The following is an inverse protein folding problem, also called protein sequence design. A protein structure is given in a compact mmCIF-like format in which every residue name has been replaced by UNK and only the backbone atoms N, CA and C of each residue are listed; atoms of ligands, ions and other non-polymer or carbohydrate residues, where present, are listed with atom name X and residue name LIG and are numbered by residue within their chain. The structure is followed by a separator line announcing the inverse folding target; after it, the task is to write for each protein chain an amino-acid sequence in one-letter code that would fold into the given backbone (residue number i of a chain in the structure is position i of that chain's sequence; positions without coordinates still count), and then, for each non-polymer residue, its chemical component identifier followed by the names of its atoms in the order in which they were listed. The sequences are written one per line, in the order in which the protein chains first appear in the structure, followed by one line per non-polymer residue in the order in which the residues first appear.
data_IF_803163794369
#
_entry.id   IF_803163794369
#
_cell.length_a   1.000
_cell.length_b   1.000
_cell.length_c   1.000
_cell.angle_alpha   90.00
_cell.angle_beta   90.00
_cell.angle_gamma   90.00
#
_symmetry.space_group_name_H-M   'P 1'
#
loop_
_entity.id
_entity.type
_entity.pdbx_description
1 polymer ?
#
# COMPACT_ATOMS: atom_id res chain seq x y z
N UNK A 1 1.27 36.56 -7.16
CA UNK A 1 1.23 35.16 -6.75
C UNK A 1 0.10 35.10 -8.28
N UNK A 2 1.41 34.69 -9.18
CA UNK A 2 0.81 34.25 -10.40
C UNK A 2 0.66 33.09 -10.76
N UNK A 3 -1.08 32.67 -10.94
CA UNK A 3 -1.06 31.53 -11.51
C UNK A 3 -1.55 31.11 -12.39
N UNK A 4 -1.84 29.94 -13.10
CA UNK A 4 -2.01 29.69 -15.02
C UNK A 4 -3.24 30.41 -15.18
N UNK A 5 -4.12 30.25 -14.26
CA UNK A 5 -5.03 31.05 -14.89
C UNK A 5 -4.68 33.17 -15.35
N UNK A 6 -3.91 33.52 -14.44
CA UNK A 6 -3.42 34.70 -14.65
C UNK A 6 -2.19 35.00 -15.73
N UNK A 7 -1.78 34.14 -16.18
CA UNK A 7 -1.16 33.85 -17.83
C UNK A 7 -2.00 33.79 -18.40
N UNK A 8 -3.15 33.67 -18.65
CA UNK A 8 -3.72 33.12 -19.75
C UNK A 8 -4.26 34.89 -20.11
N UNK A 9 -4.96 35.94 -19.46
CA UNK A 9 -4.77 36.60 -19.38
C UNK A 9 -4.60 38.13 -19.26
N UNK A 10 -3.24 38.28 -19.28
CA UNK A 10 -2.00 39.21 -18.78
C UNK A 10 -0.76 39.39 -19.71
N UNK A 11 -0.36 38.22 -20.27
CA UNK A 11 1.24 38.00 -21.02
C UNK A 11 1.11 37.75 -22.32
N UNK A 12 1.75 38.25 -23.34
CA UNK A 12 2.01 37.43 -24.12
C UNK A 12 2.12 36.22 -24.71
N UNK A 13 1.58 35.62 -24.53
CA UNK A 13 1.93 33.83 -24.41
C UNK A 13 2.21 34.13 -26.22
N UNK A 14 3.54 33.95 -26.32
CA UNK A 14 4.06 33.46 -27.97
C UNK A 14 3.18 32.16 -27.77
N UNK A 15 2.44 32.02 -28.83
CA UNK A 15 2.58 30.49 -29.58
C UNK A 15 3.78 29.96 -30.67
N UNK A 16 4.99 29.89 -29.98
CA UNK A 16 5.92 29.78 -31.20
C UNK A 16 5.70 28.83 -31.94
N UNK A 17 5.75 29.08 -33.70
CA UNK A 17 5.47 28.76 -34.70
C UNK A 17 6.46 27.10 -34.55
N UNK A 18 7.45 27.05 -33.19
CA UNK A 18 8.14 25.64 -33.44
C UNK A 18 7.67 24.75 -32.28
N UNK A 19 7.49 23.91 -32.31
CA UNK A 19 7.66 22.53 -31.26
C UNK A 19 8.48 22.07 -30.45
N UNK A 20 8.48 23.63 -29.18
CA UNK A 20 9.78 23.39 -28.05
C UNK A 20 9.07 22.04 -27.58
N UNK A 21 10.39 21.11 -26.77
CA UNK A 21 10.56 20.25 -26.30
C UNK A 21 11.62 20.66 -25.08
N UNK A 22 11.56 20.44 -24.19
CA UNK A 22 12.82 20.67 -23.32
C UNK A 22 14.03 20.19 -23.58
N UNK A 23 14.16 18.69 -24.08
CA UNK A 23 15.17 18.26 -24.56
C UNK A 23 15.83 19.35 -26.30
N UNK A 24 14.76 19.75 -26.77
CA UNK A 24 15.07 20.76 -27.61
C UNK A 24 15.29 22.22 -27.30
N UNK A 25 15.43 22.71 -26.52
CA UNK A 25 14.99 23.84 -26.07
C UNK A 25 16.90 24.81 -26.03
N UNK A 26 17.65 24.44 -25.80
CA UNK A 26 18.79 24.64 -26.22
C UNK A 26 18.95 25.05 -27.26
N UNK A 27 18.55 24.68 -28.22
CA UNK A 27 18.42 25.50 -29.98
C UNK A 27 17.54 26.89 -29.94
N UNK A 28 16.50 26.38 -29.46
CA UNK A 28 15.05 27.71 -29.26
C UNK A 28 15.74 28.70 -29.35
N UNK A 29 15.34 29.98 -29.60
CA UNK A 29 15.85 31.48 -28.99
C UNK A 29 14.49 31.89 -29.14
N UNK A 30 13.87 32.36 -28.11
CA UNK A 30 12.78 32.76 -27.67
C UNK A 30 13.28 34.27 -27.96
N UNK A 31 12.23 35.40 -28.30
CA UNK A 31 12.73 36.77 -28.49
C UNK A 31 12.12 37.52 -26.83
N UNK A 32 12.94 38.53 -26.85
CA UNK A 32 13.39 38.90 -25.37
C UNK A 32 11.75 39.17 -24.55
N UNK A 33 11.34 40.02 -25.59
CA UNK A 33 10.16 39.81 -24.70
C UNK A 33 9.13 38.76 -24.37
N UNK A 34 9.27 37.29 -24.44
CA UNK A 34 8.82 36.63 -23.98
C UNK A 34 9.01 35.90 -22.65
N UNK A 35 8.36 35.92 -21.62
CA UNK A 35 8.71 35.59 -20.42
C UNK A 35 8.27 33.96 -20.17
N UNK A 36 7.07 33.44 -20.81
CA UNK A 36 7.08 32.38 -20.00
C UNK A 36 6.74 31.40 -21.59
N UNK A 37 6.84 30.45 -21.48
CA UNK A 37 6.93 29.25 -22.60
C UNK A 37 6.47 28.01 -22.38
N UNK A 38 5.37 27.10 -22.96
CA UNK A 38 4.74 26.06 -22.71
C UNK A 38 5.24 24.66 -23.23
N UNK A 39 5.80 24.36 -22.79
CA UNK A 39 6.63 23.12 -23.67
C UNK A 39 5.81 22.13 -24.44
N UNK A 40 5.91 21.63 -25.43
CA UNK A 40 5.31 20.79 -26.29
C UNK A 40 5.51 19.41 -25.66
N UNK A 41 6.59 18.93 -25.07
CA UNK A 41 6.70 17.98 -24.54
C UNK A 41 8.26 18.24 -24.05
N UNK A 42 8.86 16.86 -22.89
CA UNK A 42 9.83 16.78 -22.05
C UNK A 42 10.96 16.46 -23.75
N UNK A 43 10.93 15.36 -23.83
CA UNK A 43 12.08 14.77 -24.70
C UNK A 43 11.23 14.74 -26.31
N UNK A 44 9.97 14.56 -26.44
CA UNK A 44 9.43 14.16 -27.95
C UNK A 44 8.34 15.36 -27.48
N UNK A 45 7.68 15.85 -28.64
CA UNK A 45 6.48 16.31 -29.15
C UNK A 45 5.39 15.91 -28.65
N UNK A 46 4.29 16.05 -27.82
CA UNK A 46 3.47 15.74 -27.57
C UNK A 46 3.86 14.17 -26.27
N UNK A 47 5.20 13.80 -25.62
CA UNK A 47 5.03 13.28 -24.78
C UNK A 47 4.13 13.29 -23.30
N UNK A 48 4.73 12.72 -22.15
CA UNK A 48 3.92 12.77 -21.06
C UNK A 48 4.85 14.22 -20.52
N UNK A 49 5.61 14.63 -21.24
CA UNK A 49 5.96 16.29 -19.93
C UNK A 49 5.58 17.25 -20.89
N UNK A 50 4.49 16.88 -22.03
CA UNK A 50 3.99 18.33 -22.67
C UNK A 50 3.18 19.39 -21.60
N UNK A 51 2.96 20.48 -21.58
CA UNK A 51 1.77 21.43 -20.67
C UNK A 51 2.67 21.90 -19.92
N UNK A 52 4.14 21.68 -19.78
CA UNK A 52 5.40 22.18 -18.72
C UNK A 52 5.48 23.70 -19.25
N UNK A 53 4.80 24.18 -18.39
CA UNK A 53 5.11 26.05 -18.09
C UNK A 53 6.56 26.42 -17.88
N UNK A 54 7.48 26.76 -18.66
CA UNK A 54 8.77 27.46 -18.08
C UNK A 54 9.06 29.07 -18.10
N UNK A 55 9.34 29.11 -16.94
CA UNK A 55 9.50 30.82 -17.25
C UNK A 55 11.00 31.39 -16.81
N UNK A 56 10.95 32.57 -17.17
CA UNK A 56 12.43 33.02 -16.86
C UNK A 56 12.97 32.93 -15.81
N UNK A 57 14.12 32.67 -15.23
CA UNK A 57 14.65 32.74 -14.27
C UNK A 57 16.11 32.75 -14.21
N UNK A 58 17.01 31.72 -13.41
CA UNK A 58 18.07 31.47 -13.28
C UNK A 58 18.84 30.45 -12.99
N UNK A 59 19.70 29.93 -13.07
CA UNK A 59 20.58 28.71 -12.78
C UNK A 59 20.14 27.56 -11.53
N UNK A 60 19.54 28.13 -10.86
CA UNK A 60 19.36 27.43 -9.35
C UNK A 60 17.99 27.14 -9.16
N UNK A 61 16.69 27.96 -10.03
CA UNK A 61 15.26 27.30 -10.02
C UNK A 61 15.29 25.92 -10.32
N UNK A 62 13.77 25.66 -10.47
CA UNK A 62 13.36 24.37 -10.56
C UNK A 62 14.00 23.64 -12.00
N UNK A 63 14.20 22.39 -12.74
CA UNK A 63 14.71 21.84 -13.44
C UNK A 63 15.14 23.11 -14.72
N UNK A 64 16.35 23.58 -14.56
CA UNK A 64 16.84 24.76 -15.18
C UNK A 64 16.98 24.63 -16.59
N UNK A 65 16.78 24.84 -17.36
CA UNK A 65 17.17 25.24 -18.59
C UNK A 65 18.18 26.43 -19.38
N UNK A 66 18.83 26.10 -20.48
CA UNK A 66 19.04 27.36 -21.42
C UNK A 66 18.88 27.40 -22.39
N UNK A 67 18.40 28.61 -22.82
CA UNK A 67 17.78 28.58 -24.62
C UNK A 67 19.34 29.22 -24.87
N UNK A 68 19.03 29.12 -26.36
CA UNK A 68 20.61 29.63 -27.39
C UNK A 68 20.89 30.40 -27.08
N UNK A 69 20.36 31.54 -26.30
CA UNK A 69 21.22 32.78 -25.91
C UNK A 69 21.88 32.85 -24.85
N UNK A 70 21.44 31.85 -24.32
CA UNK A 70 22.25 31.36 -22.78
C UNK A 70 21.24 32.39 -21.63
N UNK A 71 20.03 32.65 -21.95
CA UNK A 71 19.46 33.06 -21.04
C UNK A 71 18.74 31.65 -19.91
N UNK A 72 18.49 31.73 -18.94
CA UNK A 72 17.66 30.66 -17.80
C UNK A 72 16.07 30.62 -18.25
N UNK A 73 15.56 29.21 -17.82
CA UNK A 73 14.30 29.38 -17.99
C UNK A 73 14.14 28.12 -16.60
N UNK A 74 12.75 28.31 -15.89
CA UNK A 74 12.77 27.37 -14.82
C UNK A 74 11.47 27.06 -15.22
N UNK A 75 11.16 26.01 -14.50
CA UNK A 75 10.08 25.25 -14.61
C UNK A 75 9.15 25.75 -13.59
N UNK A 76 7.99 26.73 -13.88
CA UNK A 76 7.19 27.10 -13.13
C UNK A 76 6.07 26.20 -12.96
N UNK A 77 6.41 25.37 -11.21
CA UNK A 77 5.43 24.13 -10.57
C UNK A 77 4.14 24.66 -9.87
N UNK A 78 3.99 26.07 -9.67
CA UNK A 78 3.99 26.90 -8.28
C UNK A 78 2.25 26.56 -7.67
N UNK A 79 1.49 25.38 -8.31
CA UNK A 79 0.16 25.40 -8.48
C UNK A 79 -0.50 24.62 -7.48
N UNK A 80 0.74 23.71 -6.45
CA UNK A 80 0.01 22.46 -5.41
C UNK A 80 -0.53 21.22 -6.33
N UNK A 81 -0.37 21.21 -8.05
CA UNK A 81 -0.85 19.99 -8.56
C UNK A 81 0.31 20.55 -9.55
N UNK A 82 1.09 19.35 -10.24
CA UNK A 82 2.24 19.07 -11.06
C UNK A 82 2.32 17.79 -11.68
N UNK A 83 2.50 17.67 -12.91
CA UNK A 83 2.57 16.48 -13.56
C UNK A 83 3.77 16.05 -13.69
N UNK A 84 4.00 14.36 -13.25
CA UNK A 84 5.53 13.69 -13.27
C UNK A 84 6.45 13.39 -14.60
N UNK A 85 5.26 14.05 -15.49
CA UNK A 85 6.05 14.18 -16.77
C UNK A 85 6.76 15.02 -17.28
N UNK A 86 6.44 16.38 -16.43
CA UNK A 86 7.05 17.72 -15.94
C UNK A 86 8.47 17.68 -15.98
N UNK A 87 8.99 16.67 -15.28
CA UNK A 87 10.19 16.32 -14.17
C UNK A 87 10.84 15.34 -14.60
N UNK A 88 10.74 14.31 -16.04
CA UNK A 88 10.67 13.73 -16.93
C UNK A 88 10.32 12.42 -16.58
N UNK A 89 9.46 11.83 -15.54
CA UNK A 89 8.60 10.19 -15.67
C UNK A 89 8.22 10.09 -17.06
N UNK A 90 8.37 9.70 -17.94
CA UNK A 90 7.61 9.20 -19.50
C UNK A 90 7.57 8.12 -19.41
N UNK A 91 7.98 6.67 -18.93
CA UNK A 91 8.14 5.35 -19.01
C UNK A 91 8.58 4.89 -20.16
N UNK A 92 9.80 5.23 -20.56
CA UNK A 92 10.85 5.08 -21.44
C UNK A 92 11.85 4.50 -20.68
N UNK A 93 12.29 4.27 -19.31
CA UNK A 93 13.51 3.87 -18.56
C UNK A 93 13.00 3.77 -17.23
N UNK A 94 13.73 3.68 -16.28
CA UNK A 94 13.65 3.58 -14.85
C UNK A 94 13.19 4.98 -14.63
N UNK A 95 11.93 5.64 -14.12
CA UNK A 95 11.29 6.70 -13.87
C UNK A 95 11.61 6.95 -12.23
N UNK A 96 11.63 6.36 -11.68
CA UNK A 96 12.37 6.50 -10.03
C UNK A 96 12.69 7.53 -9.65
N UNK A 97 13.73 8.22 -9.88
CA UNK A 97 14.22 9.75 -10.16
C UNK A 97 13.71 10.88 -10.54
N UNK A 98 12.94 10.99 -11.28
CA UNK A 98 11.94 11.75 -11.69
C UNK A 98 10.67 12.01 -11.00
N UNK A 99 10.29 10.58 -10.96
CA UNK A 99 8.78 10.69 -10.13
C UNK A 99 9.37 11.04 -8.68
N UNK A 100 9.86 10.71 -8.29
CA UNK A 100 10.56 11.07 -6.65
C UNK A 100 10.89 12.74 -6.95
N UNK A 101 11.82 13.46 -7.62
CA UNK A 101 11.65 15.08 -8.19
C UNK A 101 10.53 15.58 -8.13
N UNK A 102 9.17 15.41 -8.51
CA UNK A 102 8.03 15.44 -8.54
C UNK A 102 7.11 15.38 -7.06
N UNK A 103 7.37 14.45 -6.57
CA UNK A 103 7.17 14.34 -4.74
C UNK A 103 7.72 15.27 -4.35
N UNK A 104 9.01 15.57 -4.26
CA UNK A 104 9.73 16.60 -3.37
C UNK A 104 9.83 17.70 -3.68
N UNK A 105 9.49 18.20 -5.27
CA UNK A 105 8.87 19.56 -5.32
C UNK A 105 7.34 19.97 -4.63
N UNK A 106 6.65 19.32 -4.92
CA UNK A 106 5.11 18.98 -4.16
C UNK A 106 5.17 19.23 -2.24
N UNK A 107 6.01 18.49 -2.00
CA UNK A 107 5.91 18.37 -0.20
C UNK A 107 6.81 19.46 0.62
N UNK A 108 8.08 20.24 -0.83
CA UNK A 108 8.74 21.21 -0.13
C UNK A 108 7.70 22.57 -0.70
N UNK A 109 6.16 22.90 -1.18
CA UNK A 109 5.56 23.27 -1.24
C UNK A 109 4.20 23.27 0.40
N UNK A 110 4.53 22.37 0.69
CA UNK A 110 3.63 22.28 1.96
C UNK A 110 2.48 21.17 1.68
N UNK A 111 2.59 20.43 0.11
CA UNK A 111 1.84 19.33 0.37
C UNK A 111 1.57 19.47 -1.52
N UNK A 112 0.43 18.86 -1.78
CA UNK A 112 -0.66 18.82 -2.89
C UNK A 112 -0.69 17.66 -3.75
N UNK A 113 -0.76 17.92 -5.11
CA UNK A 113 -0.75 16.45 -6.00
C UNK A 113 0.10 16.41 -7.21
N UNK A 114 1.01 15.46 -7.57
CA UNK A 114 1.74 14.68 -8.29
C UNK A 114 0.40 13.86 -9.31
N UNK A 115 0.39 14.78 -10.60
CA UNK A 115 -0.72 13.83 -11.29
C UNK A 115 0.62 12.66 -12.52
N UNK A 116 -0.24 11.72 -12.66
CA UNK A 116 0.88 10.70 -13.55
C UNK A 116 -0.55 10.38 -14.80
N UNK A 117 0.35 10.49 -16.18
CA UNK A 117 -0.72 10.44 -17.01
C UNK A 117 -0.69 8.63 -17.75
N UNK A 118 -1.79 8.30 -18.30
CA UNK A 118 -1.35 7.08 -19.07
C UNK A 118 -0.49 6.49 -19.53
N UNK A 119 0.19 5.17 -19.35
CA UNK A 119 1.03 4.75 -19.44
C UNK A 119 1.72 3.52 -18.45
N UNK A 120 2.85 3.04 -18.97
CA UNK A 120 3.63 1.86 -18.43
C UNK A 120 4.50 2.85 -17.45
N UNK A 121 5.22 2.72 -16.50
CA UNK A 121 6.27 3.40 -16.10
C UNK A 121 7.13 2.34 -15.00
N UNK A 122 8.54 2.13 -15.28
CA UNK A 122 9.52 1.32 -14.67
C UNK A 122 9.82 2.13 -13.33
N UNK A 123 9.41 1.59 -11.86
CA UNK A 123 10.13 2.45 -10.95
C UNK A 123 10.84 1.10 -9.98
N UNK A 124 11.76 0.99 -10.13
CA UNK A 124 12.94 -0.29 -10.04
C UNK A 124 13.83 0.22 -9.44
N UNK A 125 14.59 1.19 -9.10
CA UNK A 125 15.86 1.64 -8.49
C UNK A 125 15.57 1.59 -7.27
N UNK A 126 15.98 1.35 -6.11
CA UNK A 126 16.05 1.36 -5.06
C UNK A 126 16.55 2.56 -4.26
N UNK A 127 15.95 3.25 -3.97
CA UNK A 127 16.39 4.74 -3.14
C UNK A 127 16.38 5.13 -1.85
N UNK A 128 16.23 3.87 -1.50
CA UNK A 128 16.17 3.83 0.21
C UNK A 128 15.79 2.79 1.27
N UNK A 129 15.60 3.00 2.43
CA UNK A 129 14.97 1.90 3.01
C UNK A 129 14.43 2.51 4.18
N UNK A 130 13.17 2.51 4.61
CA UNK A 130 11.70 2.46 4.98
C UNK A 130 12.06 1.37 6.62
N UNK A 131 12.70 2.26 7.70
CA UNK A 131 12.64 1.46 8.90
C UNK A 131 11.18 0.90 9.14
N UNK A 132 11.38 -0.71 9.83
CA UNK A 132 10.47 -1.45 10.53
C UNK A 132 10.05 -1.08 11.73
N UNK A 133 9.22 -0.62 12.54
CA UNK A 133 9.60 -0.15 13.96
C UNK A 133 8.92 -1.45 14.78
N UNK A 134 9.47 -2.68 13.92
CA UNK A 134 9.42 -3.99 14.99
C UNK A 134 10.62 -4.28 15.42
N UNK A 135 10.83 -3.12 16.62
CA UNK A 135 12.10 -3.83 17.09
C UNK A 135 12.33 -3.24 18.95
N UNK A 136 12.81 -4.09 19.63
CA UNK A 136 13.06 -3.70 21.08
C UNK A 136 14.08 -2.70 21.08
N UNK A 137 13.57 -1.64 21.78
CA UNK A 137 15.07 -0.77 22.63
C UNK A 137 15.64 -1.49 23.43
N UNK A 138 15.35 -2.14 24.18
CA UNK A 138 16.03 -2.66 25.18
C UNK A 138 15.99 -2.05 26.30
N UNK A 139 14.85 -1.08 26.59
CA UNK A 139 14.65 0.27 27.80
C UNK A 139 13.06 0.00 28.49
N UNK A 140 12.88 -0.40 29.04
CA UNK A 140 11.37 -0.24 29.71
C UNK A 140 11.23 -0.05 31.05
N UNK A 141 10.62 0.91 31.17
CA UNK A 141 10.82 2.00 32.65
C UNK A 141 9.96 0.58 34.22
N UNK A 142 11.46 1.05 34.91
CA UNK A 142 10.91 0.14 35.99
C UNK A 142 11.63 -1.67 35.78
N UNK A 143 12.19 -1.89 35.07
CA UNK A 143 12.70 -2.72 35.01
C UNK A 143 14.13 -2.87 34.45
N UNK A 144 15.25 -3.88 34.79
CA UNK A 144 16.22 -3.47 33.64
C UNK A 144 16.62 -3.66 32.13
N UNK A 145 17.51 -3.28 31.61
CA UNK A 145 17.55 -2.85 30.46
C UNK A 145 18.45 -4.07 29.80
N UNK A 146 17.78 -4.43 28.52
CA UNK A 146 18.97 -5.96 28.13
C UNK A 146 18.85 -5.42 26.60
N UNK A 147 19.70 -5.96 26.23
CA UNK A 147 20.53 -5.89 24.76
C UNK A 147 19.29 -5.19 23.95
N UNK A 148 19.34 -4.29 22.99
CA UNK A 148 18.60 -3.96 21.90
C UNK A 148 18.39 -4.73 20.46
N UNK A 149 17.53 -5.02 20.28
CA UNK A 149 17.00 -5.55 18.94
C UNK A 149 17.97 -4.63 17.63
N UNK A 150 18.41 -5.48 16.45
CA UNK A 150 18.63 -4.94 15.60
C UNK A 150 17.96 -4.15 14.90
N UNK A 151 17.68 -2.95 14.43
CA UNK A 151 16.89 -2.37 13.93
C UNK A 151 16.93 -2.90 12.61
N UNK A 152 15.51 -3.11 11.83
CA UNK A 152 15.10 -3.97 10.41
C UNK A 152 15.02 -2.75 9.55
N UNK A 153 15.07 -2.56 8.39
CA UNK A 153 14.33 -1.74 7.37
C UNK A 153 14.08 -2.66 5.44
N UNK A 154 13.24 -2.13 5.41
CA UNK A 154 13.07 -2.45 4.01
C UNK A 154 13.31 -1.31 3.07
N UNK A 155 13.61 -1.84 1.72
CA UNK A 155 13.90 -1.29 0.68
C UNK A 155 12.90 -0.52 -0.16
N UNK A 156 12.75 0.85 -0.57
CA UNK A 156 11.68 1.26 -1.26
C UNK A 156 12.33 2.05 -2.63
N UNK A 157 11.61 2.10 -3.43
CA UNK A 157 11.96 3.29 -4.85
C UNK A 157 11.57 4.24 -4.63
N UNK A 158 10.51 4.66 -4.04
CA UNK A 158 9.82 6.02 -4.13
C UNK A 158 9.10 6.23 -2.20
N UNK A 159 9.46 7.67 -2.24
CA UNK A 159 9.12 8.25 -0.80
C UNK A 159 7.98 9.51 -0.95
N UNK A 160 7.47 8.48 -0.33
CA UNK A 160 5.89 9.67 -0.34
C UNK A 160 5.62 10.08 1.19
N UNK A 161 5.90 11.80 1.41
CA UNK A 161 5.59 12.02 2.58
C UNK A 161 4.08 12.32 2.50
N UNK A 162 3.86 12.97 3.55
CA UNK A 162 2.65 13.25 4.46
C UNK A 162 2.37 14.67 3.97
N UNK A 163 0.58 14.80 3.36
CA UNK A 163 0.23 16.24 2.53
C UNK A 163 0.06 16.08 1.32
N UNK A 164 1.13 14.66 0.44
CA UNK A 164 1.38 14.34 -0.52
C UNK A 164 -0.10 13.34 -1.66
N UNK A 165 -0.25 13.43 -2.69
CA UNK A 165 -1.18 13.28 -3.31
C UNK A 165 -1.03 12.20 -4.69
N UNK A 166 -0.77 11.01 -5.03
CA UNK A 166 -0.40 10.77 -6.09
C UNK A 166 -1.46 10.18 -6.78
N UNK A 167 -1.99 10.60 -8.01
CA UNK A 167 -3.22 10.29 -8.85
C UNK A 167 -2.87 9.99 -10.12
N UNK A 168 -2.72 8.80 -10.61
CA UNK A 168 -3.07 8.50 -11.76
C UNK A 168 -4.18 8.62 -12.65
N UNK A 169 -3.74 8.93 -14.35
CA UNK A 169 -4.75 8.64 -15.25
C UNK A 169 -5.59 6.96 -14.94
N UNK A 170 -7.09 7.17 -16.07
CA UNK A 170 -6.95 5.65 -16.31
C UNK A 170 -6.32 4.72 -16.88
N UNK A 171 -5.68 3.68 -16.71
CA UNK A 171 -4.11 3.54 -17.76
C UNK A 171 -2.73 2.99 -17.18
N UNK A 172 -2.47 4.29 -15.69
CA UNK A 172 -1.80 4.00 -15.18
C UNK A 172 -0.63 2.54 -14.74
N UNK A 173 0.05 2.69 -14.68
CA UNK A 173 0.66 1.18 -14.51
C UNK A 173 2.37 1.21 -13.82
N UNK A 174 2.07 1.12 -12.71
CA UNK A 174 3.98 0.85 -12.17
C UNK A 174 4.29 -0.38 -12.42
N UNK A 175 5.61 -0.96 -13.04
CA UNK A 175 6.17 -2.21 -13.26
C UNK A 175 7.47 -2.14 -12.37
N UNK A 176 7.49 -3.43 -11.49
CA UNK A 176 8.51 -3.59 -11.08
C UNK A 176 9.65 -5.21 -11.29
N UNK A 177 10.07 -5.54 -10.77
CA UNK A 177 11.09 -6.86 -11.39
C UNK A 177 10.61 -7.78 -10.20
N UNK A 178 9.93 -7.46 -8.91
CA UNK A 178 9.88 -8.86 -8.23
C UNK A 178 9.31 -10.39 -8.75
N UNK A 179 9.98 -11.20 -8.45
CA UNK A 179 9.43 -12.75 -8.47
C UNK A 179 9.03 -13.26 -7.29
N UNK A 180 7.43 -13.59 -7.35
CA UNK A 180 6.51 -13.79 -6.36
C UNK A 180 7.01 -15.01 -5.72
N UNK A 181 7.82 -14.88 -3.81
CA UNK A 181 8.12 -15.92 -3.12
C UNK A 181 8.91 -15.82 -2.89
N UNK A 182 9.83 -14.31 -3.88
CA UNK A 182 11.06 -14.20 -3.01
C UNK A 182 10.94 -13.08 -1.70
N UNK A 183 11.46 -13.18 -0.38
CA UNK A 183 10.93 -12.20 0.26
C UNK A 183 12.20 -12.27 1.52
N UNK A 184 12.88 -10.64 1.33
CA UNK A 184 14.25 -9.89 1.87
C UNK A 184 13.70 -8.91 2.02
N UNK A 185 15.13 -8.04 2.51
CA UNK A 185 15.05 -6.81 3.05
C UNK A 185 14.97 -5.77 1.67
N UNK A 186 15.71 -6.59 0.72
CA UNK A 186 15.91 -5.69 -0.26
C UNK A 186 15.40 -5.79 -1.81
N UNK A 187 14.19 -6.37 -1.28
CA UNK A 187 12.89 -6.43 -1.89
C UNK A 187 11.95 -5.34 -2.13
N UNK A 188 11.73 -4.38 -2.85
CA UNK A 188 11.55 -3.25 -3.33
C UNK A 188 9.73 -2.67 -2.40
N UNK A 189 9.45 -1.87 -1.61
CA UNK A 189 8.39 -1.47 -1.55
C UNK A 189 8.08 -0.44 -2.89
N UNK A 190 7.39 -0.16 -3.86
CA UNK A 190 6.59 0.82 -4.92
C UNK A 190 6.92 1.91 -4.24
N UNK A 191 5.90 2.53 -3.51
CA UNK A 191 5.52 3.66 -2.80
C UNK A 191 5.57 3.40 -1.39
N UNK A 192 6.73 3.71 -0.56
CA UNK A 192 7.01 3.96 1.03
C UNK A 192 6.77 5.02 1.42
N UNK A 193 5.65 5.16 2.47
CA UNK A 193 4.71 6.22 3.23
C UNK A 193 5.96 6.04 4.02
N UNK A 194 6.85 6.77 4.59
CA UNK A 194 7.76 7.09 5.69
C UNK A 194 7.66 8.08 6.27
N UNK A 195 8.14 8.24 7.56
CA UNK A 195 7.76 9.54 8.45
C UNK A 195 7.45 8.74 10.04
N UNK A 196 7.90 9.90 10.88
CA UNK A 196 7.83 9.49 12.42
C UNK A 196 6.42 10.01 12.87
N UNK A 197 5.73 8.98 13.37
CA UNK A 197 4.86 9.48 14.07
C UNK A 197 3.59 9.29 13.51
N UNK A 198 2.82 10.28 13.40
CA UNK A 198 1.19 10.17 12.41
C UNK A 198 1.66 10.95 11.30
N UNK A 199 1.40 10.17 9.84
CA UNK A 199 1.39 11.01 8.48
C UNK A 199 -0.17 11.01 7.85
N UNK A 200 -0.29 12.18 8.24
CA UNK A 200 -1.71 12.73 7.04
C UNK A 200 -1.58 12.73 5.99
N UNK A 201 -3.00 12.77 5.50
CA UNK A 201 -3.46 13.18 3.95
C UNK A 201 -2.68 13.28 3.17
N UNK A 202 -1.94 11.63 2.69
CA UNK A 202 -1.44 10.92 2.28
C UNK A 202 -3.03 10.53 0.95
N UNK A 203 -2.78 10.54 -0.21
CA UNK A 203 -3.50 9.78 -1.05
C UNK A 203 -2.59 9.37 -2.72
N UNK A 204 -3.26 7.75 -2.61
CA UNK A 204 -3.00 7.56 -3.69
C UNK A 204 -3.98 6.77 -4.77
N UNK A 205 -3.84 7.67 -6.20
CA UNK A 205 -5.49 6.96 -6.71
C UNK A 205 -5.14 6.51 -7.97
N UNK A 206 -6.32 5.67 -8.98
CA UNK A 206 -6.10 5.06 -9.91
C UNK A 206 -4.72 4.99 -10.78
N UNK A 207 -4.16 3.83 -10.00
CA UNK A 207 -2.69 3.32 -10.10
C UNK A 207 -2.84 1.71 -10.09
N UNK A 208 -2.47 1.09 -11.09
CA UNK A 208 -2.03 -0.15 -11.16
C UNK A 208 -0.57 -0.50 -10.96
N UNK A 209 -0.67 -1.54 -9.97
CA UNK A 209 0.99 -1.95 -9.44
C UNK A 209 0.96 -3.13 -9.83
N UNK A 210 2.24 -3.37 -10.52
CA UNK A 210 2.32 -5.20 -10.89
C UNK A 210 4.07 -5.34 -10.64
N UNK A 211 4.11 -6.72 -10.31
CA UNK A 211 5.46 -7.48 -9.52
C UNK A 211 6.14 -6.24 -8.53
N UNK A 212 5.76 -5.69 -7.39
CA UNK A 212 6.45 -5.54 -6.71
C UNK A 212 6.39 -6.54 -5.56
N UNK A 213 7.49 -6.30 -4.65
CA UNK A 213 7.29 -6.61 -3.03
C UNK A 213 5.72 -6.60 -2.25
N UNK A 214 6.15 -4.90 -2.48
CA UNK A 214 5.17 -4.15 -1.64
C UNK A 214 4.84 -3.09 -2.71
N UNK A 215 3.46 -3.32 -3.01
CA UNK A 215 2.94 -2.07 -4.12
C UNK A 215 2.94 -0.33 -2.86
N UNK A 216 2.57 -0.55 -1.75
CA UNK A 216 2.49 0.68 -0.94
C UNK A 216 2.66 0.49 0.32
N UNK A 217 3.99 1.01 0.91
CA UNK A 217 4.41 0.39 2.25
C UNK A 217 4.38 1.53 3.18
N UNK A 218 3.81 1.61 4.34
CA UNK A 218 4.15 2.05 5.53
C UNK A 218 4.29 1.79 6.81
N UNK A 219 6.04 1.04 7.01
CA UNK A 219 6.37 0.01 7.66
C UNK A 219 6.56 0.91 9.32
N UNK A 220 6.69 2.09 9.15
CA UNK A 220 7.00 2.74 10.76
C UNK A 220 6.37 4.01 11.43
N UNK A 221 5.50 4.15 9.77
CA UNK A 221 4.58 5.69 10.16
C UNK A 221 3.09 5.36 10.38
N UNK A 222 2.61 5.88 10.90
CA UNK A 222 0.93 5.68 11.34
C UNK A 222 0.36 6.72 10.62
N UNK A 223 -0.37 5.51 9.73
CA UNK A 223 -1.55 6.75 8.60
C UNK A 223 -2.36 7.18 9.63
N UNK A 224 -2.83 8.64 8.92
CA UNK A 224 -4.18 8.98 9.69
C UNK A 224 -5.14 9.96 8.17
N UNK A 225 -6.24 9.76 8.35
CA UNK A 225 -7.24 9.95 6.96
C UNK A 225 -6.26 9.92 5.88
N UNK A 226 -5.47 9.02 5.56
CA UNK A 226 -5.33 8.31 4.23
C UNK A 226 -5.84 8.22 3.36
N UNK A 227 -5.85 8.25 1.92
CA UNK A 227 -6.68 7.50 1.10
C UNK A 227 -6.13 6.84 0.04
N UNK A 228 -6.20 6.00 -0.26
CA UNK A 228 -5.99 4.26 -1.17
C UNK A 228 -7.14 3.66 -1.98
N UNK A 229 -7.55 4.47 -3.56
CA UNK A 229 -8.51 4.36 -4.14
C UNK A 229 -8.49 4.21 -5.68
N UNK A 230 -9.11 3.22 -6.20
CA UNK A 230 -9.02 2.93 -7.69
C UNK A 230 -7.98 2.15 -7.90
N UNK A 231 -7.53 1.29 -6.64
CA UNK A 231 -5.93 0.92 -7.14
C UNK A 231 -6.03 -0.57 -7.99
N UNK A 232 -4.97 -1.08 -8.40
CA UNK A 232 -5.22 -2.17 -8.55
C UNK A 232 -3.53 -2.95 -8.55
N UNK A 233 -4.27 -4.03 -7.84
CA UNK A 233 -2.52 -5.00 -7.29
C UNK A 233 -2.08 -5.88 -8.44
N UNK A 234 -1.46 -6.51 -9.15
CA UNK A 234 -0.70 -8.21 -9.77
C UNK A 234 0.38 -8.56 -9.71
N UNK A 235 0.08 -9.63 -9.15
CA UNK A 235 1.59 -10.46 -8.80
C UNK A 235 2.28 -9.60 -7.69
N UNK A 236 1.87 -8.80 -7.08
CA UNK A 236 2.71 -8.63 -5.58
C UNK A 236 2.95 -9.45 -4.28
N UNK A 237 3.76 -9.42 -3.99
CA UNK A 237 3.96 -10.15 -2.23
C UNK A 237 2.59 -9.45 -1.42
N UNK A 238 2.32 -7.89 -1.60
CA UNK A 238 1.48 -6.97 -0.63
C UNK A 238 0.92 -5.88 -1.62
N UNK A 239 -0.40 -5.75 -1.75
CA UNK A 239 -0.62 -4.35 -1.82
C UNK A 239 -0.45 -3.40 -0.95
N UNK A 240 -1.24 -3.22 0.23
CA UNK A 240 -0.72 -2.18 1.03
C UNK A 240 -0.22 -2.91 2.39
N UNK A 241 0.76 -2.66 2.60
CA UNK A 241 1.56 -3.04 4.04
C UNK A 241 1.45 -1.71 5.12
N UNK A 242 0.62 -1.39 6.11
CA UNK A 242 0.44 -0.37 6.85
C UNK A 242 1.08 -0.85 8.38
N UNK A 243 2.08 0.15 9.39
CA UNK A 243 1.81 -0.26 10.83
C UNK A 243 0.55 0.08 11.20
N UNK A 244 0.00 1.19 10.87
CA UNK A 244 -1.20 1.64 11.72
C UNK A 244 -2.04 2.71 10.69
N UNK A 245 -3.73 2.06 10.67
CA UNK A 245 -4.67 3.07 10.24
C UNK A 245 -5.48 3.96 11.21
N UNK A 246 -5.65 4.87 11.20
CA UNK A 246 -6.52 5.62 11.47
C UNK A 246 -7.14 6.60 10.48
N UNK A 247 -9.06 6.27 10.65
CA UNK A 247 -9.46 6.96 9.74
C UNK A 247 -9.44 7.29 8.53
N UNK A 248 -8.75 6.44 8.27
CA UNK A 248 -8.41 5.94 6.63
C UNK A 248 -9.60 5.13 5.45
N UNK A 249 -9.32 5.55 3.94
CA UNK A 249 -10.24 5.25 3.67
C UNK A 249 -9.44 4.38 2.30
N UNK A 250 -9.88 2.76 2.08
CA UNK A 250 -9.66 1.81 1.25
C UNK A 250 -10.83 1.57 0.43
N UNK A 251 -10.96 2.17 -1.31
CA UNK A 251 -11.87 1.29 -1.39
C UNK A 251 -11.61 1.56 -3.52
N UNK A 252 -12.09 0.96 -3.72
CA UNK A 252 -12.07 0.39 -5.55
C UNK A 252 -10.67 -0.45 -5.44
N UNK A 253 -10.62 -1.20 -4.70
CA UNK A 253 -9.31 -2.46 -4.65
C UNK A 253 -9.63 -3.31 -5.44
N UNK A 254 -8.89 -3.60 -6.70
CA UNK A 254 -8.28 -4.98 -7.11
C UNK A 254 -6.80 -5.46 -6.82
N UNK A 255 -7.30 -7.12 -6.96
CA UNK A 255 -6.15 -7.22 -6.51
C UNK A 255 -6.39 -9.37 -7.13
N UNK A 256 -5.16 -9.34 -8.47
CA UNK A 256 -4.55 -10.36 -8.82
C UNK A 256 -3.47 -11.32 -8.59
N UNK A 257 -3.35 -12.64 -8.33
CA UNK A 257 -2.08 -13.01 -8.36
C UNK A 257 -1.46 -12.67 -6.71
N UNK A 258 -2.32 -11.72 -6.11
CA UNK A 258 -1.44 -10.59 -5.25
C UNK A 258 -1.31 -11.63 -3.58
N UNK A 259 0.07 -11.79 -2.94
CA UNK A 259 0.09 -12.50 -1.62
C UNK A 259 -1.23 -12.30 -0.67
N UNK A 260 -0.89 -11.07 -0.29
CA UNK A 260 -2.33 -10.58 0.14
C UNK A 260 -2.37 -9.12 -0.16
N UNK A 261 -3.96 -8.43 0.02
CA UNK A 261 -4.56 -7.35 -0.54
C UNK A 261 -4.16 -6.59 0.44
N UNK A 262 -4.44 -6.03 1.73
CA UNK A 262 -4.46 -5.24 2.28
C UNK A 262 -3.94 -6.10 4.02
N UNK A 263 -2.52 -5.63 4.38
CA UNK A 263 -2.29 -5.80 6.16
C UNK A 263 -2.31 -4.56 6.84
N UNK A 264 -2.14 -4.76 8.08
CA UNK A 264 -2.53 -3.73 8.64
C UNK A 264 -1.83 -4.25 9.83
N UNK A 265 -0.75 -3.94 11.15
CA UNK A 265 -0.21 -4.08 12.14
C UNK A 265 0.81 -4.89 11.89
N UNK A 266 1.02 -5.70 13.16
CA UNK A 266 1.71 -6.59 13.32
C UNK A 266 3.41 -6.29 14.56
N UNK A 267 3.17 -4.95 14.36
CA UNK A 267 4.75 -4.14 14.95
C UNK A 267 4.69 -4.48 16.42
N UNK A 268 5.52 -4.66 16.91
CA UNK A 268 5.53 -4.18 18.77
C UNK A 268 6.29 -2.78 18.91
N UNK A 269 5.41 -2.19 19.73
CA UNK A 269 5.55 -1.06 19.98
C UNK A 269 6.03 -0.71 21.73
N UNK A 270 6.13 -1.78 22.36
CA UNK A 270 6.87 -1.58 23.87
C UNK A 270 6.54 -2.61 24.84
N UNK A 271 7.84 -3.17 25.50
CA UNK A 271 8.03 -4.37 26.26
C UNK A 271 6.91 -4.30 27.00
N UNK A 272 6.18 -3.30 27.29
CA UNK A 272 5.13 -3.14 28.44
C UNK A 272 4.01 -3.74 27.81
N UNK A 273 3.53 -4.73 28.32
CA UNK A 273 2.09 -5.44 28.25
C UNK A 273 1.03 -4.72 29.07
N UNK A 274 1.37 -3.92 29.49
CA UNK A 274 0.30 -3.21 30.93
C UNK A 274 -0.74 -2.52 29.98
N UNK A 275 -2.43 -3.03 29.81
CA UNK A 275 -3.48 -2.48 29.66
C UNK A 275 -3.62 -1.15 29.34
N UNK A 276 -4.58 -0.63 28.81
CA UNK A 276 -4.99 0.59 28.83
C UNK A 276 -4.48 2.30 27.77
N UNK A 277 -3.79 1.97 26.83
CA UNK A 277 -3.45 2.88 25.83
C UNK A 277 -4.35 2.60 24.69
N UNK A 278 -5.46 4.21 24.93
CA UNK A 278 -6.38 4.35 24.19
C UNK A 278 -6.37 4.74 22.47
N UNK A 279 -5.58 4.02 21.82
CA UNK A 279 -5.70 3.70 20.56
C UNK A 279 -5.55 2.13 19.87
N UNK A 280 -6.28 2.50 18.84
CA UNK A 280 -6.59 1.26 18.09
C UNK A 280 -5.00 1.50 16.96
N UNK A 281 -4.92 -0.12 16.12
CA UNK A 281 -3.78 0.25 15.75
C UNK A 281 -4.61 -0.02 13.91
N UNK A 282 -5.86 -0.42 14.03
CA UNK A 282 -6.62 -0.04 12.74
C UNK A 282 -8.08 0.42 13.00
N UNK A 283 -8.40 2.09 13.30
CA UNK A 283 -9.78 2.72 14.26
C UNK A 283 -9.64 3.36 12.65
N UNK A 284 -11.80 3.26 12.80
CA UNK A 284 -12.69 4.14 12.10
C UNK A 284 -12.33 4.28 10.76
N UNK A 285 -11.23 3.05 10.23
CA UNK A 285 -10.91 3.02 8.64
C UNK A 285 -12.36 2.58 7.74
N UNK A 286 -12.30 3.04 6.67
CA UNK A 286 -13.76 2.84 5.33
C UNK A 286 -12.81 1.40 4.73
N UNK A 287 -13.00 0.10 4.75
CA UNK A 287 -12.68 -1.12 3.34
C UNK A 287 -14.05 -0.23 2.13
N UNK A 288 -14.10 -0.01 1.81
CA UNK A 288 -15.13 -0.15 0.33
C UNK A 288 -15.21 -1.78 -0.43
N UNK A 289 -15.01 -1.11 -1.42
CA UNK A 289 -15.19 -2.70 -2.34
C UNK A 289 -13.73 -3.55 -2.67
N UNK A 290 -13.21 -4.44 -2.29
CA UNK A 290 -11.67 -5.32 -2.44
C UNK A 290 -12.07 -6.69 -2.97
N UNK A 291 -11.83 -6.18 -4.16
CA UNK A 291 -11.88 -7.91 -4.95
C UNK A 291 -10.57 -8.63 -4.86
N UNK A 292 -10.63 -9.71 -4.60
CA UNK A 292 -8.84 -10.32 -4.68
C UNK A 292 -9.59 -11.82 -5.33
N UNK A 293 -8.63 -11.90 -6.06
CA UNK A 293 -8.36 -13.09 -7.12
C UNK A 293 -7.30 -13.78 -7.14
N UNK A 294 -7.22 -14.50 -6.01
CA UNK A 294 -5.45 -14.78 -5.34
C UNK A 294 -5.14 -15.88 -6.69
N UNK A 295 -5.90 -17.13 -7.10
CA UNK A 295 -5.18 -17.84 -7.85
C UNK A 295 -3.82 -18.11 -8.01
N UNK A 296 -3.41 -18.57 -6.92
CA UNK A 296 -2.27 -19.09 -6.45
C UNK A 296 -2.46 -20.73 -5.91
N UNK A 297 -1.42 -21.65 -5.49
CA UNK A 297 -1.49 -22.53 -5.49
C UNK A 297 -0.13 -22.03 -4.19
N UNK A 298 -0.95 -22.13 -3.07
CA UNK A 298 -0.54 -22.16 -1.79
C UNK A 298 0.83 -23.02 -1.88
N UNK A 299 2.28 -22.73 -1.63
CA UNK A 299 3.08 -23.65 -1.09
C UNK A 299 4.32 -22.51 -0.97
N UNK A 300 5.92 -23.16 -1.11
CA UNK A 300 7.08 -22.59 -0.64
C UNK A 300 6.95 -20.98 -0.95
N UNK A 301 6.37 -20.73 -1.93
CA UNK A 301 6.63 -19.36 -2.13
C UNK A 301 5.77 -18.45 -1.14
N UNK A 302 4.66 -18.35 -0.85
CA UNK A 302 3.90 -18.24 -0.24
C UNK A 302 4.65 -18.30 1.33
N UNK A 303 4.71 -19.68 1.80
CA UNK A 303 5.45 -20.00 3.12
C UNK A 303 6.79 -18.55 3.37
N UNK A 304 7.83 -18.67 2.14
CA UNK A 304 8.96 -17.91 2.30
C UNK A 304 8.66 -16.49 2.87
N UNK A 305 7.45 -15.83 1.77
CA UNK A 305 6.45 -14.15 2.62
C UNK A 305 6.35 -14.55 3.78
N UNK A 306 5.27 -15.35 4.02
CA UNK A 306 4.85 -15.33 5.65
C UNK A 306 5.91 -15.47 6.52
N UNK A 307 6.89 -16.28 6.53
CA UNK A 307 8.36 -16.81 7.30
C UNK A 307 8.83 -15.28 7.25
N UNK A 308 8.94 -14.41 6.04
CA UNK A 308 9.91 -13.13 6.48
C UNK A 308 9.03 -12.40 6.92
N UNK A 309 7.48 -12.30 6.93
CA UNK A 309 6.95 -11.35 7.98
C UNK A 309 6.70 -11.36 9.15
N UNK A 310 6.87 -12.91 9.52
CA UNK A 310 6.80 -13.25 11.10
C UNK A 310 7.83 -13.58 11.49
N UNK A 311 9.16 -13.36 10.68
CA UNK A 311 10.69 -12.90 11.41
C UNK A 311 10.88 -11.32 11.10
N UNK A 312 10.52 -10.33 10.50
CA UNK A 312 11.01 -9.44 10.56
C UNK A 312 9.57 -7.91 11.01
N UNK A 313 8.35 -8.46 10.65
CA UNK A 313 7.57 -7.43 11.32
C UNK A 313 7.01 -7.88 12.61
N UNK A 314 6.56 -9.46 12.38
CA UNK A 314 5.63 -10.14 13.43
C UNK A 314 6.51 -10.25 14.52
N UNK A 315 7.88 -10.57 14.33
CA UNK A 315 9.04 -11.47 15.30
C UNK A 315 7.67 -12.54 16.15
N UNK A 316 7.47 -13.38 15.92
CA UNK A 316 6.42 -14.62 16.79
C UNK A 316 7.91 -15.06 18.05
N UNK A 317 8.89 -15.31 17.26
CA UNK A 317 10.03 -15.99 18.11
C UNK A 317 10.02 -14.86 19.08
N UNK A 318 10.16 -14.03 19.04
CA UNK A 318 10.49 -12.89 20.05
C UNK A 318 9.81 -12.85 21.56
N UNK A 319 8.65 -13.68 21.34
CA UNK A 319 7.96 -13.84 22.73
C UNK A 319 8.08 -14.68 23.62
N UNK A 320 9.11 -15.58 23.66
CA UNK A 320 10.11 -16.17 24.72
C UNK A 320 10.69 -15.50 25.03
N UNK A 321 11.60 -14.49 24.98
CA UNK A 321 12.37 -14.12 25.90
C UNK A 321 12.21 -12.41 26.49
N UNK A 322 11.66 -11.67 25.33
CA UNK A 322 11.61 -10.27 25.56
C UNK A 322 10.21 -9.61 26.04
N UNK A 323 9.27 -10.80 26.46
CA UNK A 323 8.39 -10.37 26.87
C UNK A 323 8.68 -9.80 28.67
N UNK A 324 8.00 -8.88 29.11
CA UNK A 324 8.61 -8.37 30.32
C UNK A 324 7.66 -9.52 31.20
N UNK A 325 8.13 -9.62 32.71
CA UNK A 325 7.40 -10.10 33.60
C UNK A 325 6.08 -9.95 33.71
N UNK A 326 4.96 -10.84 33.43
CA UNK A 326 3.63 -10.73 33.93
C UNK A 326 3.42 -9.74 35.10
N UNK A 327 3.01 -8.82 34.82
CA UNK A 327 2.56 -8.08 35.88
C UNK A 327 1.38 -8.81 36.05
N UNK A 328 1.30 -9.52 36.98
CA UNK A 328 -0.16 -9.86 37.26
C UNK A 328 -1.41 -10.60 36.32
N UNK A 329 -1.16 -10.57 35.23
CA UNK A 329 -1.91 -10.86 34.10
C UNK A 329 -0.85 -11.60 33.16
N UNK A 330 -1.25 -13.10 32.68
CA UNK A 330 -1.08 -13.47 31.39
C UNK A 330 -0.93 -12.71 30.14
N UNK A 331 0.34 -12.24 29.72
CA UNK A 331 0.69 -11.16 28.18
C UNK A 331 -0.43 -11.52 27.50
N UNK A 332 -1.45 -10.78 26.99
CA UNK A 332 -2.08 -10.63 26.33
C UNK A 332 -1.49 -11.23 24.80
N UNK A 333 -0.84 -10.60 24.62
CA UNK A 333 0.01 -10.83 23.02
C UNK A 333 0.55 -12.22 22.97
N UNK A 334 0.77 -12.96 23.56
CA UNK A 334 0.60 -14.82 23.73
C UNK A 334 -0.97 -15.61 23.09
N UNK A 335 -2.35 -14.39 22.98
CA UNK A 335 -2.94 -14.65 22.64
C UNK A 335 -3.70 -14.61 20.81
N UNK A 336 -2.72 -13.81 20.50
CA UNK A 336 -2.50 -13.20 19.21
C UNK A 336 -1.46 -14.18 18.23
N UNK A 337 -1.61 -14.80 17.67
CA UNK A 337 -0.01 -15.90 17.12
C UNK A 337 -0.18 -15.11 15.91
N UNK A 338 0.82 -14.94 14.70
CA UNK A 338 1.00 -15.03 13.38
C UNK A 338 0.49 -16.23 12.86
N UNK A 339 -0.65 -15.68 11.98
CA UNK A 339 -1.09 -16.77 10.82
C UNK A 339 -1.23 -16.73 9.95
N UNK A 340 -0.08 -16.36 9.20
CA UNK A 340 0.01 -16.18 7.94
C UNK A 340 -0.50 -15.09 7.62
N UNK A 341 -0.46 -14.21 6.44
CA UNK A 341 -0.90 -13.02 5.87
C UNK A 341 -1.06 -13.72 4.42
N UNK A 342 -0.04 -14.06 3.86
CA UNK A 342 -0.76 -15.03 1.77
C UNK A 342 -1.99 -15.72 2.03
N UNK A 343 -2.41 -15.22 0.90
CA UNK A 343 -3.69 -16.01 0.53
C UNK A 343 -5.49 -15.34 1.61
N UNK A 344 -5.10 -14.09 2.00
CA UNK A 344 -6.43 -13.52 2.44
C UNK A 344 -6.05 -11.89 1.48
N UNK A 345 -7.51 -11.35 1.42
CA UNK A 345 -8.00 -10.04 1.21
C UNK A 345 -7.49 -9.03 2.19
N UNK A 346 -7.84 -9.15 3.45
CA UNK A 346 -7.41 -8.04 4.75
C UNK A 346 -7.00 -9.03 5.65
N UNK A 347 -6.01 -8.60 6.28
CA UNK A 347 -4.96 -9.12 7.42
C UNK A 347 -5.28 -7.90 8.72
N UNK A 348 -5.81 -7.76 9.79
CA UNK A 348 -5.43 -6.96 10.43
C UNK A 348 -5.00 -7.58 11.86
N UNK A 349 -3.65 -7.91 11.84
CA UNK A 349 -2.60 -8.10 12.87
C UNK A 349 -2.57 -6.84 14.14
N UNK A 350 -3.31 -8.01 15.78
CA UNK A 350 -2.58 -7.72 16.95
C UNK A 350 -1.91 -8.17 17.19
N UNK A 351 -0.66 -7.43 17.75
CA UNK A 351 0.02 -7.17 18.55
C UNK A 351 0.35 -6.95 19.88
N UNK A 352 -0.20 -7.17 20.85
CA UNK A 352 -0.12 -6.86 22.85
C UNK A 352 -1.85 -6.44 22.40
N UNK A 353 -2.20 -6.95 22.94
CA UNK A 353 -3.93 -6.45 23.65
C UNK A 353 -4.55 -5.17 23.86
N UNK A 354 -4.44 -4.56 22.15
CA UNK A 354 -5.44 -3.19 21.82
C UNK A 354 -6.34 -3.53 21.12
N UNK A 355 -7.39 -3.56 22.06
CA UNK A 355 -8.85 -4.21 21.10
C UNK A 355 -9.09 -3.13 20.24
N UNK A 356 -9.21 -1.65 20.50
CA UNK A 356 -9.71 -0.60 19.71
C UNK A 356 -9.78 -0.61 17.69
N UNK A 357 -10.34 -1.71 17.51
CA UNK A 357 -10.56 -1.50 15.91
C UNK A 357 -11.93 -1.57 15.73
N UNK A 358 -12.35 -0.23 14.98
CA UNK A 358 -13.80 -0.48 15.20
C UNK A 358 -13.97 0.20 13.28
N UNK A 359 -14.31 -0.51 12.27
CA UNK A 359 -13.96 -0.81 11.40
C UNK A 359 -15.18 -0.86 10.00
N UNK A 360 -15.61 -0.27 9.02
CA UNK A 360 -16.05 -0.65 8.13
C UNK A 360 -16.12 -1.41 6.68
N UNK A 361 -16.53 -2.32 6.47
CA UNK A 361 -16.28 -3.37 5.36
C UNK A 361 -17.19 -3.68 4.32
N UNK A 362 -17.18 -2.45 3.46
CA UNK A 362 -18.40 -3.08 1.88
C UNK A 362 -18.86 -4.27 1.23
N UNK A 363 -17.87 -4.07 0.71
CA UNK A 363 -17.91 -5.10 -0.32
C UNK A 363 -16.39 -6.27 -0.46
N UNK A 364 -16.15 -7.10 0.46
CA UNK A 364 -14.85 -8.10 0.21
C UNK A 364 -15.41 -9.17 -0.82
N UNK A 365 -14.97 -9.23 -1.74
CA UNK A 365 -15.17 -10.21 -2.88
C UNK A 365 -13.34 -11.41 -2.96
N UNK A 366 -13.82 -12.58 -2.85
CA UNK A 366 -12.56 -13.11 -2.63
C UNK A 366 -12.85 -14.32 -3.31
N UNK A 367 -11.69 -14.65 -4.18
CA UNK A 367 -11.86 -15.99 -4.93
C UNK A 367 -11.07 -16.49 -5.37
N UNK A 368 -10.45 -18.28 -5.30
CA UNK A 368 -9.56 -18.78 -5.19
C UNK A 368 -8.33 -18.39 -4.85
N UNK A 369 -8.77 -18.58 -3.18
CA UNK A 369 -7.99 -18.47 -1.74
C UNK A 369 -7.84 -19.53 -1.35
N UNK A 370 -6.75 -19.42 -0.50
CA UNK A 370 -6.80 -21.05 0.85
C UNK A 370 -7.10 -20.44 2.16
N UNK A 371 -7.22 -18.88 2.18
CA UNK A 371 -7.10 -18.75 3.94
C UNK A 371 -8.12 -17.63 3.41
N UNK A 372 -9.02 -17.29 4.77
CA UNK A 372 -10.19 -16.24 5.09
C UNK A 372 -10.05 -15.18 4.61
N UNK A 373 -10.94 -14.21 3.82
CA UNK A 373 -10.70 -13.73 3.35
C UNK A 373 -10.33 -12.26 4.13
N UNK A 374 -10.76 -12.06 5.14
CA UNK A 374 -10.76 -10.85 6.64
C UNK A 374 -10.85 -12.13 7.32
N UNK A 375 -8.82 -11.12 8.31
CA UNK A 375 -8.61 -11.79 9.39
C UNK A 375 -8.38 -10.53 10.51
N UNK A 376 -9.13 -10.49 11.86
CA UNK A 376 -8.98 -10.13 12.45
C UNK A 376 -8.67 -10.56 13.90
N UNK A 377 -7.10 -10.05 14.20
CA UNK A 377 -6.68 -10.83 15.56
C UNK A 377 -7.95 -10.45 16.75
N UNK A 378 -8.55 -8.57 16.75
CA UNK A 378 -9.26 -7.89 17.84
C UNK A 378 -9.66 -7.07 17.35
N UNK A 379 -11.43 -6.71 17.61
CA UNK A 379 -12.09 -6.05 17.11
C UNK A 379 -12.71 -5.39 18.60
N UNK A 380 -13.33 -3.98 18.59
CA UNK A 380 -14.80 -3.71 19.48
C UNK A 380 -15.84 -3.71 18.36
N UNK A 381 -16.09 -3.38 17.34
CA UNK A 381 -16.96 -2.98 16.89
C UNK A 381 -17.02 -2.72 14.99
N UNK A 382 -16.85 -4.06 14.59
CA UNK A 382 -16.42 -3.85 12.96
C UNK A 382 -18.11 -4.18 12.33
N UNK A 383 -18.92 -3.53 11.15
CA UNK A 383 -19.47 -3.81 9.84
C UNK A 383 -19.49 -4.44 8.84
N UNK A 384 -20.39 -5.43 7.96
CA UNK A 384 -19.73 -5.72 7.00
C UNK A 384 -20.88 -5.45 6.25
N UNK A 385 -21.22 -4.87 4.91
CA UNK A 385 -22.10 -4.52 4.04
C UNK A 385 -22.25 -6.06 3.40
N UNK A 386 -21.43 -7.05 2.34
CA UNK A 386 -21.67 -7.45 1.74
C UNK A 386 -19.78 -8.09 1.58
N UNK A 387 -20.00 -9.57 1.65
CA UNK A 387 -19.45 -10.64 0.92
C UNK A 387 -19.24 -11.51 0.08
N UNK A 388 -18.51 -11.84 -1.05
CA UNK A 388 -18.83 -12.56 -2.08
C UNK A 388 -17.33 -13.58 -2.05
N UNK A 389 -17.41 -14.95 -1.94
CA UNK A 389 -16.62 -15.99 -1.58
C UNK A 389 -16.88 -16.98 -2.84
N UNK A 390 -16.01 -17.24 -4.01
CA UNK A 390 -15.89 -17.83 -4.44
C UNK A 390 -14.67 -18.82 -4.66
N UNK A 391 -14.77 -20.15 -4.79
CA UNK A 391 -13.61 -21.47 -4.95
C UNK A 391 -12.93 -20.54 -3.60
N UNK A 392 -12.53 -20.87 -2.90
CA UNK A 392 -11.96 -20.41 -1.50
C UNK A 392 -12.37 -21.82 -0.76
N UNK A 393 -11.34 -22.59 0.09
CA UNK A 393 -10.73 -23.48 1.07
C UNK A 393 -9.82 -24.52 -0.18
N UNK A 394 -10.42 -25.86 0.28
CA UNK A 394 -9.77 -26.99 -0.50
C UNK A 394 -9.31 -26.98 -2.07
N UNK A 395 -10.18 -26.46 -2.79
CA UNK A 395 -9.39 -26.03 -4.05
C UNK A 395 -9.29 -24.33 -4.27
N UNK A 396 -8.17 -24.13 -4.03
CA UNK A 396 -7.51 -22.62 -3.92
C UNK A 396 -6.68 -22.27 -5.14
N UNK A 397 -7.06 -22.98 -6.06
CA UNK A 397 -6.70 -22.84 -7.57
C UNK A 397 -7.24 -23.88 -8.64
N UNK A 398 -7.65 -23.25 -9.90
CA UNK A 398 -8.26 -24.15 -11.13
C UNK A 398 -7.08 -24.93 -11.33
N UNK A 399 -6.14 -25.01 -11.08
CA UNK A 399 -5.05 -26.06 -11.56
C UNK A 399 -4.86 -27.17 -10.36
N UNK A 400 -5.31 -26.89 -9.60
CA UNK A 400 -5.34 -28.03 -8.00
C UNK A 400 -6.82 -28.63 -8.43
N UNK A 401 -6.52 -29.80 -8.27
CA UNK A 401 -7.20 -31.20 -8.51
C UNK A 401 -7.60 -31.64 -7.04
N UNK A 402 -6.39 -31.62 -6.12
CA UNK A 402 -6.26 -32.19 -5.05
C UNK A 402 -6.49 -31.03 -3.46
N UNK A 403 -7.23 -31.70 -2.89
CA UNK A 403 -8.02 -30.99 -1.53
C UNK A 403 -6.50 -30.01 -0.38
N UNK A 404 -6.77 -29.04 -0.19
CA UNK A 404 -5.73 -28.13 0.80
C UNK A 404 -5.61 -29.20 1.89
N UNK A 405 -4.19 -29.60 2.23
CA UNK A 405 -3.78 -30.29 2.90
C UNK A 405 -3.13 -31.76 2.10
N UNK A 406 -3.31 -32.25 1.51
CA UNK A 406 -3.23 -33.59 0.25
C UNK A 406 -1.57 -33.20 -0.20
N UNK A 407 -0.89 -32.42 0.28
CA UNK A 407 0.34 -32.32 -0.94
C UNK A 407 0.66 -30.84 -0.01
N UNK A 408 0.18 -30.44 0.82
CA UNK A 408 0.44 -28.73 1.42
C UNK A 408 -0.08 -28.35 2.87
N UNK A 409 1.03 -28.57 3.98
CA UNK A 409 0.59 -28.21 5.30
C UNK A 409 0.89 -26.68 5.19
N UNK A 410 0.03 -26.27 5.75
CA UNK A 410 -0.21 -24.79 6.68
C UNK A 410 1.09 -24.19 7.55
N UNK A 411 2.19 -23.98 7.36
CA UNK A 411 2.75 -24.04 8.36
C UNK A 411 2.14 -23.03 9.97
N UNK A 412 1.41 -22.35 9.37
CA UNK A 412 0.92 -20.94 10.91
C UNK A 412 -0.52 -21.57 11.09
N UNK A 413 -1.58 -21.98 9.97
CA UNK A 413 -2.70 -22.81 10.96
C UNK A 413 -2.44 -24.32 10.72
N UNK A 414 -1.48 -24.75 10.40
CA UNK A 414 -1.79 -26.28 10.59
C UNK A 414 -1.67 -27.33 9.31
N UNK A 415 -2.04 -28.94 9.83
CA UNK A 415 -2.01 -29.96 8.67
C UNK A 415 -3.73 -29.86 8.74
N UNK A 416 -3.97 -30.22 7.23
CA UNK A 416 -5.60 -29.88 7.14
C UNK A 416 -6.82 -28.96 7.54
N UNK A 417 -6.24 -27.59 7.62
CA UNK A 417 -6.77 -26.23 8.61
C UNK A 417 -8.04 -26.16 7.39
N UNK A 418 -9.15 -26.11 7.82
CA UNK A 418 -10.39 -26.23 6.65
C UNK A 418 -10.32 -24.57 6.90
N UNK A 419 -10.51 -23.72 6.23
CA UNK A 419 -10.91 -21.88 6.43
C UNK A 419 -11.91 -21.52 5.45
N UNK A 420 -12.93 -21.88 5.60
CA UNK A 420 -14.26 -21.18 4.73
C UNK A 420 -14.90 -20.37 5.78
N UNK A 421 -13.90 -19.28 5.97
CA UNK A 421 -14.15 -17.54 6.67
C UNK A 421 -14.71 -16.64 6.43
N UNK A 422 -15.47 -15.74 6.39
CA UNK A 422 -15.48 -14.48 5.85
C UNK A 422 -14.51 -13.60 6.93
N UNK A 423 -14.78 -13.84 8.34
CA UNK A 423 -13.93 -13.59 9.31
C UNK A 423 -13.43 -14.10 10.39
N UNK A 424 -12.35 -14.49 10.94
CA UNK A 424 -12.01 -15.22 11.81
C UNK A 424 -10.63 -14.26 12.70
N UNK A 425 -11.35 -14.65 14.04
CA UNK A 425 -10.29 -13.51 15.12
C UNK A 425 -10.69 -13.96 16.29
N UNK A 426 -9.59 -13.63 17.11
CA UNK A 426 -9.36 -14.16 18.57
C UNK A 426 -11.07 -13.65 19.37
N UNK A 427 -11.04 -12.18 19.07
CA UNK A 427 -12.44 -11.88 20.33
C UNK A 427 -12.63 -10.22 18.59
N UNK A 428 -13.43 -11.12 17.82
CA UNK A 428 -14.24 -10.20 16.60
C UNK A 428 -15.55 -10.68 16.71
N UNK A 429 -16.21 -9.71 16.61
CA UNK A 429 -17.77 -9.83 15.92
C UNK A 429 -17.87 -8.86 14.53
N UNK A 430 -18.31 -9.22 13.62
CA UNK A 430 -18.64 -8.23 12.73
C UNK A 430 -19.83 -9.00 11.97
N UNK A 431 -20.60 -8.14 11.79
CA UNK A 431 -22.28 -8.39 11.55
C UNK A 431 -21.99 -7.69 10.14
N UNK A 432 -22.50 -9.20 9.30
CA UNK A 432 -22.04 -8.82 7.68
C UNK A 432 -23.90 -8.78 7.73
N UNK A 433 -24.48 -7.78 6.84
CA UNK A 433 -25.24 -7.81 6.47
C UNK A 433 -26.07 -8.92 5.09
N UNK A 434 -24.91 -9.60 4.55
CA UNK A 434 -25.16 -10.62 3.11
C UNK A 434 -23.64 -11.10 3.51
N UNK A 435 -23.90 -12.38 3.01
CA UNK A 435 -22.73 -13.43 2.89
C UNK A 435 -23.05 -13.98 1.31
N UNK A 436 -22.63 -14.08 -0.21
CA UNK A 436 -22.85 -15.01 -0.86
C UNK A 436 -21.38 -16.01 -1.08
N UNK A 437 -21.56 -17.14 -1.48
CA UNK A 437 -20.54 -18.24 -1.93
C UNK A 437 -21.03 -18.69 -3.28
N UNK A 438 -19.93 -19.13 -4.04
CA UNK A 438 -20.10 -19.85 -5.27
C UNK A 438 -19.45 -20.97 -4.94
N UNK A 439 -19.86 -22.35 -4.90
CA UNK A 439 -18.81 -22.96 -4.20
C UNK A 439 -17.96 -23.16 -2.96
N UNK A 440 -18.52 -23.92 -1.74
CA UNK A 440 -17.36 -24.02 -1.15
C UNK A 440 -17.74 -25.72 -0.86
N UNK A 441 -16.59 -25.96 -1.23
CA UNK A 441 -16.08 -27.33 -1.69
C UNK A 441 -15.44 -28.50 -0.13
N UNK A 442 -16.75 -28.94 0.34
CA UNK A 442 -16.86 -29.97 2.05
C UNK A 442 -16.17 -31.27 1.48
N UNK A 443 -16.09 -31.98 2.30
CA UNK A 443 -15.00 -33.02 2.66
C UNK A 443 -16.01 -34.17 3.16
N UNK A 444 -16.85 -35.05 2.52
CA UNK A 444 -17.68 -36.05 2.76
C UNK A 444 -17.62 -36.40 3.64
N UNK A 445 -16.97 -36.94 4.31
CA UNK A 445 -16.80 -37.73 5.70
C UNK A 445 -15.92 -37.13 7.31
N UNK A 446 -16.14 -35.75 6.84
CA UNK A 446 -16.20 -34.93 8.84
C UNK A 446 -17.44 -33.92 8.85
N UNK A 447 -18.88 -34.47 9.32
CA UNK A 447 -19.79 -33.75 9.81
C UNK A 447 -19.34 -32.87 10.56
N UNK A 448 -18.92 -32.53 11.79
CA UNK A 448 -18.70 -31.75 12.94
C UNK A 448 -18.04 -30.55 12.79
N UNK A 449 -17.97 -29.73 11.71
CA UNK A 449 -17.91 -28.11 11.82
C UNK A 449 -18.35 -27.55 10.29
N UNK A 450 -19.00 -26.09 10.30
CA UNK A 450 -19.75 -25.70 9.55
C UNK A 450 -19.83 -25.94 8.78
N UNK A 451 -20.65 -25.77 7.62
CA UNK A 451 -20.90 -25.40 6.26
C UNK A 451 -21.82 -24.68 5.92
N UNK A 452 -21.32 -23.47 4.67
CA UNK A 452 -22.01 -22.38 4.71
C UNK A 452 -22.69 -23.30 2.71
N UNK A 453 -24.11 -23.43 2.73
CA UNK A 453 -24.51 -23.95 1.84
C UNK A 453 -25.33 -22.62 1.04
N UNK A 454 -24.81 -22.47 0.00
CA UNK A 454 -25.79 -21.30 -1.29
C UNK A 454 -26.72 -21.22 -1.13
N UNK A 455 -27.92 -20.28 -0.46
CA UNK A 455 -28.77 -19.75 -0.55
C UNK A 455 -29.10 -18.23 -0.36
N UNK A 456 -29.44 -17.34 -1.00
CA UNK A 456 -29.27 -15.90 -0.61
C UNK A 456 -30.02 -15.94 1.10
N UNK A 457 -29.40 -16.21 2.24
CA UNK A 457 -30.05 -15.81 3.47
C UNK A 457 -29.32 -14.71 4.35
N UNK A 458 -30.13 -13.88 4.99
CA UNK A 458 -30.05 -12.66 5.80
C UNK A 458 -30.28 -11.67 4.79
N UNK A 459 -31.41 -10.95 4.99
CA UNK A 459 -32.09 -9.47 5.47
C UNK A 459 -32.37 -9.04 6.64
N UNK A 460 -31.23 -8.74 7.33
CA UNK A 460 -31.51 -7.90 8.60
C UNK A 460 -33.26 -7.20 9.25
N UNK A 461 -33.57 -8.47 9.78
CA UNK A 461 -34.71 -8.44 9.81
C UNK A 461 -35.70 -9.15 11.14
N UNK A 462 -35.01 -9.43 12.53
CA UNK A 462 -35.46 -9.89 13.84
C UNK A 462 -34.39 -9.67 14.88
N UNK A 463 -34.58 -9.13 15.65
CA UNK A 463 -33.49 -8.41 17.12
C UNK A 463 -33.05 -9.79 17.03
#
# INVERSE_FOLDING_TARGET
MVTRRDFIQGVALAASSGVVTRSSFAEFQPADSVQAIILSGFNQPGDRGRGALYARGDATGLLPIKDRSGSWWNLNANTGEVWAGWFGALGLADDTAALQLAIDHVYRQGGGTVRISAGEYTVASVSGYAEIAAHDDGQLVGFPAIEPEVVQSQAFAVRVPGGVRIVGEFGTYFKGSYTFGNASRDELICFAIDGSGFVQSVAIENITFRNYFMAIGSPKANLVMAKFENLRFENCALGLYVRQLERCYVDRVTAQGTGCVVAVGGQWCSREDVYQEGGGFCDKTYFGTIHNIYQRVMGTAEAAIDDYFDRSFYKTRNERIRLGPPTYARSIARNFKYRGLCGRAVYIMARHGRPSNANTFRLISHAYAPRAALWIDAALACTGDVVYLENCGYQDNVNRKGGIGEVFVDTYLGDRVRVPAFVKGVNCKIDAQKVFCERLVLEPESPDHFMFKSDVLFTSGNR
#
